data_IF_331547761971
#
_entry.id   IF_331547761971
#
_cell.length_a   1.000
_cell.length_b   1.000
_cell.length_c   1.000
_cell.angle_alpha   90.00
_cell.angle_beta   90.00
_cell.angle_gamma   90.00
#
_symmetry.space_group_name_H-M   'P 1'
#
loop_
_entity.id
_entity.type
_entity.pdbx_description
1 polymer ?
#
# COMPACT_ATOMS: atom_id res chain seq x y z
N UNK A 1 -20.14 -8.68 -9.19
CA UNK A 1 -18.63 -8.49 -9.82
C UNK A 1 -18.12 -9.91 -9.28
N UNK A 2 -17.46 -10.56 -10.26
CA UNK A 2 -16.57 -11.84 -10.29
C UNK A 2 -15.08 -11.41 -9.88
N UNK A 3 -14.93 -10.97 -8.60
CA UNK A 3 -13.75 -10.63 -8.25
C UNK A 3 -12.20 -11.43 -8.92
N UNK A 4 -12.57 -12.95 -9.76
CA UNK A 4 -11.67 -13.31 -10.04
C UNK A 4 -11.20 -12.94 -11.20
N UNK A 5 -11.50 -12.03 -11.64
CA UNK A 5 -11.28 -11.18 -12.94
C UNK A 5 -10.71 -10.20 -12.84
N UNK A 6 -10.38 -9.47 -11.70
CA UNK A 6 -9.65 -8.77 -11.54
C UNK A 6 -7.99 -9.17 -11.51
N UNK A 7 -6.92 -8.51 -12.25
CA UNK A 7 -5.50 -9.05 -12.71
C UNK A 7 -4.73 -8.78 -11.10
N UNK A 8 -4.57 -9.89 -10.51
CA UNK A 8 -3.32 -9.41 -9.11
C UNK A 8 -2.15 -9.24 -9.53
N UNK A 9 -1.13 -8.53 -9.00
CA UNK A 9 0.67 -8.16 -8.96
C UNK A 9 0.41 -8.69 -7.91
N UNK A 10 1.52 -10.11 -7.26
CA UNK A 10 2.29 -10.55 -6.69
C UNK A 10 3.88 -9.90 -6.87
N UNK A 11 4.19 -8.60 -5.82
CA UNK A 11 5.36 -8.02 -5.52
C UNK A 11 6.39 -9.50 -4.66
N UNK A 12 7.04 -10.01 -4.86
CA UNK A 12 7.88 -10.44 -3.55
C UNK A 12 10.01 -10.47 -3.93
N UNK A 13 9.98 -11.11 -2.74
CA UNK A 13 11.65 -11.13 -2.69
C UNK A 13 12.35 -12.21 -2.39
N UNK A 14 12.64 -12.34 -0.93
CA UNK A 14 13.24 -13.75 -0.28
C UNK A 14 13.03 -14.12 0.66
N UNK A 15 11.26 -14.03 1.58
CA UNK A 15 10.84 -13.92 2.57
C UNK A 15 10.06 -15.46 1.97
N UNK A 16 10.40 -16.44 1.74
CA UNK A 16 9.16 -17.74 1.60
C UNK A 16 8.29 -18.25 2.31
N UNK A 17 8.47 -17.88 3.73
CA UNK A 17 7.61 -18.11 4.58
C UNK A 17 6.74 -17.29 5.20
N UNK A 18 6.36 -15.74 4.65
CA UNK A 18 5.15 -14.75 4.89
C UNK A 18 4.61 -14.98 3.06
N UNK A 19 5.65 -15.46 2.15
CA UNK A 19 4.69 -15.87 0.93
C UNK A 19 3.86 -16.92 0.62
N UNK A 20 4.30 -17.70 1.28
CA UNK A 20 3.49 -19.34 1.15
C UNK A 20 1.79 -18.66 2.14
N UNK A 21 1.85 -17.72 3.55
CA UNK A 21 0.93 -17.81 3.58
C UNK A 21 0.16 -16.61 2.77
N UNK A 22 0.71 -15.36 2.13
CA UNK A 22 -0.15 -15.10 0.70
C UNK A 22 -0.51 -15.84 0.14
N UNK A 23 0.03 -16.80 -0.26
CA UNK A 23 -0.25 -17.50 -1.75
C UNK A 23 -1.24 -18.35 -1.17
N UNK A 24 -2.00 -18.53 -0.01
CA UNK A 24 -2.67 -19.66 0.43
C UNK A 24 -4.33 -18.66 0.43
N UNK A 25 -4.04 -17.23 0.76
CA UNK A 25 -5.55 -16.55 0.01
C UNK A 25 -5.39 -16.31 -1.38
N UNK A 26 -4.18 -16.39 -1.89
CA UNK A 26 -4.64 -15.73 -3.58
C UNK A 26 -4.70 -17.09 -4.04
N UNK A 27 -4.84 -18.43 -3.57
CA UNK A 27 -5.18 -19.92 -4.09
C UNK A 27 -6.74 -19.78 -3.52
N UNK A 28 -6.30 -19.60 -2.58
CA UNK A 28 -8.70 -19.55 -2.35
C UNK A 28 -9.06 -18.58 -3.45
N UNK A 29 -8.94 -17.05 -3.55
CA UNK A 29 -8.90 -16.06 -4.63
C UNK A 29 -9.64 -16.72 -5.64
N UNK A 30 -8.05 -17.43 -6.58
CA UNK A 30 -8.11 -17.86 -7.60
C UNK A 30 -8.63 -16.66 -8.41
N UNK A 31 -7.40 -15.82 -8.64
CA UNK A 31 -7.82 -14.68 -9.75
C UNK A 31 -6.90 -15.15 -10.96
N UNK A 32 -7.86 -14.98 -12.31
CA UNK A 32 -7.82 -15.54 -13.46
C UNK A 32 -6.38 -15.18 -14.46
N UNK A 33 -6.33 -14.07 -13.40
CA UNK A 33 -5.00 -13.55 -14.25
C UNK A 33 -3.68 -13.20 -13.26
N UNK A 34 -2.55 -13.17 -13.10
CA UNK A 34 -2.09 -13.21 -11.42
C UNK A 34 -0.52 -13.30 -12.47
N UNK A 35 0.13 -11.90 -12.10
CA UNK A 35 1.53 -11.11 -12.67
C UNK A 35 2.14 -11.57 -11.33
N UNK A 36 3.25 -11.60 -11.35
CA UNK A 36 4.27 -12.05 -10.13
C UNK A 36 5.72 -11.88 -10.49
N UNK A 37 6.07 -10.31 -9.56
CA UNK A 37 7.65 -9.99 -10.45
C UNK A 37 8.07 -10.39 -8.42
N UNK A 38 9.36 -10.62 -8.69
CA UNK A 38 10.47 -11.38 -8.09
C UNK A 38 11.48 -10.43 -8.18
N UNK A 39 12.24 -9.70 -7.35
CA UNK A 39 13.62 -8.78 -7.42
C UNK A 39 14.71 -10.01 -7.57
N UNK A 40 15.60 -9.49 -7.89
CA UNK A 40 16.86 -10.24 -7.71
C UNK A 40 17.74 -10.49 -6.91
N UNK A 41 18.62 -11.03 -6.33
CA UNK A 41 19.52 -11.54 -5.86
C UNK A 41 19.93 -10.68 -5.23
N UNK A 42 20.51 -10.10 -3.76
CA UNK A 42 22.31 -9.79 -3.46
C UNK A 42 23.71 -10.79 -4.28
N UNK A 43 24.32 -10.43 -4.35
CA UNK A 43 25.70 -10.71 -4.31
C UNK A 43 26.11 -12.06 -3.10
N UNK A 44 25.08 -12.25 -2.61
CA UNK A 44 25.32 -13.64 -1.75
C UNK A 44 25.06 -14.84 -1.72
N UNK A 45 25.53 -16.02 -1.73
CA UNK A 45 25.01 -17.31 -2.07
C UNK A 45 23.50 -17.71 -0.96
N UNK A 46 23.50 -17.13 0.11
CA UNK A 46 22.50 -17.21 1.15
C UNK A 46 21.14 -16.37 0.44
N UNK A 47 21.59 -15.15 -0.19
CA UNK A 47 20.17 -14.50 -0.98
C UNK A 47 19.82 -15.45 -1.81
N UNK A 48 20.94 -15.56 -2.85
CA UNK A 48 20.23 -16.40 -3.77
C UNK A 48 19.70 -17.72 -3.86
N UNK A 49 19.93 -18.69 -3.05
CA UNK A 49 18.95 -19.86 -2.36
C UNK A 49 17.95 -19.12 -2.12
N UNK A 50 17.41 -18.11 -1.41
CA UNK A 50 16.08 -17.55 -1.20
C UNK A 50 15.13 -17.46 -1.79
N UNK A 51 16.09 -16.06 -2.50
CA UNK A 51 15.21 -15.73 -4.12
C UNK A 51 14.93 -16.54 -4.76
N UNK A 52 15.66 -17.92 -5.06
CA UNK A 52 15.55 -19.20 -6.40
C UNK A 52 14.51 -19.95 -5.36
N UNK A 53 14.30 -19.80 -4.12
CA UNK A 53 13.32 -20.66 -3.60
C UNK A 53 12.01 -20.10 -4.06
N UNK A 54 12.20 -19.00 -3.82
CA UNK A 54 10.83 -17.88 -3.91
C UNK A 54 10.06 -18.32 -5.17
N UNK A 55 11.45 -17.95 -6.35
CA UNK A 55 10.93 -18.00 -7.59
C UNK A 55 10.25 -19.72 -7.66
N UNK A 56 11.05 -20.61 -7.95
CA UNK A 56 10.88 -22.29 -7.81
C UNK A 56 9.06 -22.20 -6.82
N UNK A 57 8.96 -21.89 -5.88
CA UNK A 57 7.53 -21.91 -5.60
C UNK A 57 6.24 -21.65 -6.46
N UNK A 58 6.75 -19.88 -6.47
CA UNK A 58 5.58 -19.37 -7.57
C UNK A 58 5.06 -19.76 -8.66
N UNK A 59 6.14 -20.81 -9.63
CA UNK A 59 6.23 -21.06 -10.22
C UNK A 59 5.58 -22.42 -10.59
N UNK A 60 5.77 -22.69 -9.22
CA UNK A 60 5.28 -24.34 -9.11
C UNK A 60 3.64 -24.83 -8.52
N UNK A 61 3.56 -23.57 -7.70
CA UNK A 61 2.22 -24.03 -6.80
C UNK A 61 1.17 -23.11 -7.73
N UNK A 62 0.81 -23.14 -8.71
CA UNK A 62 -0.28 -22.24 -9.14
C UNK A 62 -0.88 -23.69 -9.58
N UNK A 63 -2.46 -23.76 -9.16
CA UNK A 63 -3.34 -25.80 -9.21
C UNK A 63 -4.26 -25.08 -9.41
N UNK A 64 -4.99 -23.74 -9.63
CA UNK A 64 -5.97 -23.16 -10.17
C UNK A 64 -5.85 -22.78 -11.62
N UNK A 65 -7.28 -22.65 -12.51
CA UNK A 65 -6.89 -21.95 -13.63
C UNK A 65 -6.61 -20.47 -13.82
N UNK A 66 -5.78 -20.42 -14.30
CA UNK A 66 -4.94 -18.74 -14.42
C UNK A 66 -3.96 -18.67 -15.37
N UNK A 67 -4.38 -17.49 -15.91
CA UNK A 67 -3.17 -16.93 -17.09
C UNK A 67 -2.25 -16.10 -16.32
N UNK A 68 -0.44 -16.72 -15.61
CA UNK A 68 0.66 -16.44 -15.07
C UNK A 68 1.65 -15.90 -15.89
N UNK A 69 2.02 -14.54 -15.78
CA UNK A 69 3.22 -13.84 -15.95
C UNK A 69 4.05 -13.54 -14.68
N UNK A 70 5.33 -13.80 -15.49
CA UNK A 70 6.20 -13.97 -14.57
C UNK A 70 7.53 -12.77 -14.79
N UNK A 71 7.77 -11.97 -13.97
CA UNK A 71 8.82 -10.94 -14.04
C UNK A 71 9.80 -11.07 -12.56
N UNK A 72 11.41 -11.72 -13.13
CA UNK A 72 12.27 -12.34 -12.50
C UNK A 72 13.40 -11.42 -12.61
N UNK A 73 14.17 -10.48 -11.70
CA UNK A 73 15.09 -9.29 -11.95
C UNK A 73 16.24 -10.54 -11.87
N UNK A 74 17.51 -10.26 -12.62
CA UNK A 74 18.61 -10.89 -13.08
C UNK A 74 19.21 -10.60 -11.25
N UNK A 75 19.66 -9.44 -10.65
CA UNK A 75 19.77 -8.55 -9.80
C UNK A 75 19.24 -7.72 -8.88
N UNK A 76 19.07 -7.98 -7.83
CA UNK A 76 18.55 -7.29 -6.53
C UNK A 76 18.39 -5.61 -7.05
N UNK A 77 17.96 -5.17 -7.22
CA UNK A 77 17.11 -3.22 -7.53
C UNK A 77 16.83 -2.63 -6.46
N UNK A 78 16.36 -3.45 -5.38
CA UNK A 78 16.41 -2.47 -4.30
C UNK A 78 14.63 -2.28 -4.08
N UNK A 79 14.43 -1.60 -2.76
CA UNK A 79 13.03 -1.65 -2.81
C UNK A 79 12.21 -0.33 -4.04
N UNK A 80 12.75 0.16 -3.71
CA UNK A 80 12.05 1.61 -4.33
C UNK A 80 12.27 0.94 -6.06
N UNK A 81 13.39 0.72 -7.22
CA UNK A 81 13.25 0.46 -8.31
C UNK A 81 12.44 -1.10 -8.64
N UNK A 82 12.71 -1.70 -7.91
CA UNK A 82 12.42 -3.07 -7.91
C UNK A 82 10.55 -3.14 -7.90
N UNK A 83 10.17 -2.91 -6.24
CA UNK A 83 8.73 -2.23 -6.52
C UNK A 83 7.97 -2.01 -7.74
N UNK A 84 8.94 -0.21 -7.90
CA UNK A 84 8.25 0.67 -8.67
C UNK A 84 8.25 -0.11 -10.67
N UNK A 85 9.54 -0.55 -10.52
CA UNK A 85 9.66 -1.66 -11.85
C UNK A 85 8.52 -2.68 -12.04
N UNK A 86 8.38 -3.66 -11.19
CA UNK A 86 6.85 -4.45 -11.24
C UNK A 86 5.70 -3.76 -11.30
N UNK A 87 5.37 -2.81 -11.01
CA UNK A 87 4.00 -1.92 -10.73
C UNK A 87 4.46 -1.28 -12.41
N UNK A 88 5.42 -0.91 -13.33
CA UNK A 88 5.62 -0.03 -14.46
C UNK A 88 5.16 -1.46 -15.26
N UNK A 89 5.99 -2.92 -14.84
CA UNK A 89 5.41 -3.77 -15.92
C UNK A 89 4.22 -4.34 -15.68
N UNK A 90 3.17 -3.86 -14.68
CA UNK A 90 1.87 -4.67 -14.39
C UNK A 90 0.71 -3.36 -15.21
N UNK A 91 0.91 -2.29 -15.22
CA UNK A 91 0.45 -1.31 -15.91
C UNK A 91 0.42 -1.20 -16.96
N UNK A 92 1.49 -1.66 -17.70
CA UNK A 92 2.13 -1.70 -19.37
C UNK A 92 1.30 -2.45 -19.98
N UNK A 93 0.26 -3.40 -19.36
CA UNK A 93 -0.22 -4.59 -19.42
C UNK A 93 -1.40 -4.36 -19.03
N UNK A 94 -2.32 -4.04 -17.20
CA UNK A 94 -3.90 -3.90 -17.61
C UNK A 94 -3.93 -2.41 -17.11
N UNK A 95 -5.48 -2.06 -16.82
CA UNK A 95 -5.81 -0.95 -16.87
C UNK A 95 -6.23 -0.82 -15.40
N UNK A 96 -6.39 -1.75 -14.70
CA UNK A 96 -6.29 -2.02 -12.91
C UNK A 96 -5.81 -2.83 -12.45
N UNK A 97 -6.05 -3.17 -11.21
CA UNK A 97 -5.75 -4.42 -10.35
C UNK A 97 -5.40 -4.44 -9.08
N UNK A 98 -5.60 -5.19 -8.29
CA UNK A 98 -4.93 -5.84 -7.04
C UNK A 98 -3.26 -6.12 -7.01
N UNK A 99 -2.33 -5.58 -5.97
CA UNK A 99 -1.24 -5.06 -5.56
C UNK A 99 -1.69 -5.97 -4.06
N UNK A 100 -0.65 -6.95 -4.08
CA UNK A 100 -0.12 -7.76 -3.03
C UNK A 100 1.74 -7.74 -3.13
N UNK A 101 2.17 -7.70 -1.53
CA UNK A 101 3.67 -7.81 -1.60
C UNK A 101 4.04 -9.03 -0.92
N UNK A 102 5.11 -9.80 -0.79
CA UNK A 102 5.07 -11.26 0.05
C UNK A 102 4.87 -11.71 1.64
N UNK A 103 4.38 -10.37 1.87
CA UNK A 103 4.14 -10.43 3.35
C UNK A 103 2.85 -9.56 3.70
N UNK A 104 2.04 -9.49 2.82
CA UNK A 104 0.67 -8.77 2.85
C UNK A 104 -0.46 -9.88 3.11
N UNK A 105 -0.90 -10.23 3.92
CA UNK A 105 -2.39 -11.32 4.04
C UNK A 105 -2.90 -11.01 4.36
N UNK A 106 -3.76 -10.80 2.93
CA UNK A 106 -5.51 -10.66 2.65
C UNK A 106 -6.43 -11.53 3.52
N UNK A 107 -7.50 -10.59 3.82
CA UNK A 107 -8.73 -11.66 3.74
C UNK A 107 -9.13 -12.06 3.52
N UNK A 108 -9.75 -13.21 3.06
CA UNK A 108 -10.53 -13.59 1.46
C UNK A 108 -11.59 -12.30 0.96
N UNK A 109 -12.12 -12.04 1.89
CA UNK A 109 -13.01 -10.80 1.15
C UNK A 109 -12.41 -9.60 0.60
N UNK A 110 -11.32 -9.48 0.47
CA UNK A 110 -10.32 -8.32 0.50
C UNK A 110 -10.30 -8.17 -1.34
N UNK A 111 -10.42 -9.27 -1.88
CA UNK A 111 -10.82 -9.42 -3.44
C UNK A 111 -11.80 -8.90 -3.71
N UNK A 112 -13.04 -9.12 -3.33
CA UNK A 112 -14.04 -8.54 -3.55
C UNK A 112 -14.46 -7.52 -3.49
N UNK A 113 -14.03 -6.61 -2.15
CA UNK A 113 -14.11 -5.50 -1.61
C UNK A 113 -13.16 -4.60 -2.49
N UNK A 114 -11.82 -4.75 -2.90
CA UNK A 114 -10.69 -4.60 -3.99
C UNK A 114 -11.53 -4.14 -5.39
N UNK A 115 -12.41 -5.70 -5.85
CA UNK A 115 -13.25 -5.38 -6.92
C UNK A 115 -14.07 -4.41 -6.77
N UNK A 116 -15.17 -4.15 -6.42
CA UNK A 116 -16.40 -3.58 -5.77
C UNK A 116 -15.60 -1.96 -6.03
N UNK A 117 -14.49 -1.69 -5.31
CA UNK A 117 -13.77 -0.75 -5.69
C UNK A 117 -13.49 0.40 -6.71
N UNK A 118 -12.55 -0.64 -7.23
CA UNK A 118 -12.02 -0.63 -8.88
C UNK A 118 -13.54 -0.24 -9.50
N UNK A 119 -14.65 -1.01 -9.49
CA UNK A 119 -15.71 -0.74 -10.51
C UNK A 119 -16.13 0.57 -10.01
N UNK A 120 -16.21 1.02 -9.07
CA UNK A 120 -16.91 1.64 -8.35
C UNK A 120 -16.37 3.41 -8.81
N UNK A 121 -15.41 3.43 -9.27
CA UNK A 121 -14.44 4.62 -8.70
C UNK A 121 -13.75 3.93 -10.59
N UNK A 122 -13.72 3.65 -11.25
CA UNK A 122 -13.20 3.65 -12.28
C UNK A 122 -12.99 4.78 -12.91
N UNK A 123 -13.60 5.37 -13.42
CA UNK A 123 -14.44 6.76 -13.86
C UNK A 123 -13.78 7.88 -13.33
N UNK A 124 -13.64 8.22 -12.04
CA UNK A 124 -13.65 9.22 -11.50
C UNK A 124 -12.02 9.26 -10.99
N UNK A 125 -11.16 10.45 -11.50
CA UNK A 125 -9.88 10.68 -11.49
C UNK A 125 -9.75 11.28 -9.93
N UNK A 126 -10.59 11.67 -9.17
CA UNK A 126 -10.16 12.02 -7.79
C UNK A 126 -9.63 10.61 -7.33
N UNK A 127 -10.29 9.75 -7.19
CA UNK A 127 -9.28 8.48 -7.00
C UNK A 127 -8.37 7.57 -7.03
N UNK A 128 -7.23 7.74 -6.43
CA UNK A 128 -5.89 7.02 -7.29
C UNK A 128 -5.41 5.49 -6.25
N UNK A 129 -6.16 5.49 -5.40
CA UNK A 129 -5.81 4.00 -4.36
C UNK A 129 -7.13 3.49 -3.39
N UNK A 130 -6.82 2.15 -3.82
CA UNK A 130 -7.62 1.48 -2.94
C UNK A 130 -7.14 1.20 -1.82
N UNK A 131 -7.03 1.01 -0.25
CA UNK A 131 -6.75 0.49 0.77
C UNK A 131 -7.18 -0.67 0.95
N UNK A 132 -6.81 -1.13 1.22
CA UNK A 132 -6.98 -3.30 2.29
C UNK A 132 -7.07 -2.73 3.91
N UNK A 133 -6.33 -1.92 4.21
CA UNK A 133 -5.42 -1.76 5.78
C UNK A 133 -6.56 -0.93 6.32
N UNK A 134 -6.42 -1.33 7.36
CA UNK A 134 -7.75 0.02 8.46
C UNK A 134 -6.67 -0.44 9.70
N UNK A 135 -5.66 0.63 9.87
CA UNK A 135 -4.70 0.67 11.47
C UNK A 135 -5.46 1.21 12.04
N UNK A 136 -6.49 2.40 12.15
CA UNK A 136 -7.64 2.20 13.53
C UNK A 136 -8.09 1.54 13.85
N UNK A 137 -7.69 1.13 15.68
CA UNK A 137 -8.84 0.44 16.15
C UNK A 137 -9.80 1.39 17.47
N UNK A 138 -11.13 1.00 17.27
CA UNK A 138 -12.30 1.58 17.51
C UNK A 138 -12.53 3.13 16.65
N UNK A 139 -12.48 3.40 15.89
CA UNK A 139 -12.51 4.15 14.88
C UNK A 139 -14.10 4.48 14.56
N UNK A 140 -15.14 5.31 14.89
CA UNK A 140 -16.20 5.02 14.40
C UNK A 140 -16.87 5.37 13.04
N UNK A 141 -17.11 4.54 12.00
CA UNK A 141 -17.34 4.72 10.68
C UNK A 141 -18.54 4.96 10.99
N UNK A 142 -19.07 6.04 10.10
CA UNK A 142 -20.74 6.32 9.68
C UNK A 142 -21.10 5.84 8.02
N UNK A 143 -19.78 4.83 7.56
CA UNK A 143 -20.15 4.96 6.09
C UNK A 143 -18.92 3.79 5.80
N UNK A 144 -19.31 2.76 4.81
CA UNK A 144 -18.30 1.46 4.91
C UNK A 144 -16.74 1.75 4.42
N UNK A 145 -16.72 3.07 3.90
CA UNK A 145 -15.02 3.06 3.89
C UNK A 145 -14.85 4.40 4.06
N UNK A 146 -13.80 5.11 4.19
CA UNK A 146 -13.48 6.67 3.98
C UNK A 146 -12.33 6.99 3.27
N UNK A 147 -12.39 8.63 2.90
CA UNK A 147 -11.21 8.85 1.89
C UNK A 147 -10.51 9.89 2.58
N UNK A 148 -9.09 9.03 2.36
CA UNK A 148 -7.97 10.00 2.99
C UNK A 148 -7.22 10.34 1.77
N UNK A 149 -5.75 11.40 1.84
CA UNK A 149 -4.96 11.61 1.24
C UNK A 149 -3.89 10.76 0.62
N UNK A 150 -3.46 10.05 1.98
CA UNK A 150 -2.10 9.66 2.02
C UNK A 150 -2.35 7.99 1.87
N UNK A 151 -1.75 7.08 1.02
CA UNK A 151 -1.91 5.78 0.42
C UNK A 151 -1.74 4.98 1.49
N UNK A 152 -2.57 3.80 2.12
CA UNK A 152 -2.15 2.87 3.36
C UNK A 152 -1.80 1.55 1.87
N UNK A 153 -0.91 1.23 1.55
CA UNK A 153 -0.23 0.39 0.64
C UNK A 153 -0.25 -1.02 1.10
N UNK A 154 -0.29 -1.23 2.38
CA UNK A 154 -0.28 -2.77 2.40
C UNK A 154 -1.82 -3.24 2.28
N UNK A 155 -1.09 -4.02 0.61
CA UNK A 155 -2.81 -4.86 0.18
C UNK A 155 -3.37 -3.74 -0.30
N UNK A 156 -3.65 -3.57 -1.77
CA UNK A 156 -4.23 -2.39 -2.05
C UNK A 156 -4.57 -2.59 -4.08
N UNK A 157 -4.91 -1.31 -4.26
CA UNK A 157 -5.85 -1.48 -5.65
C UNK A 157 -5.41 -0.31 -6.31
N UNK A 158 -5.11 -0.60 -7.37
CA UNK A 158 -5.51 1.01 -8.52
C UNK A 158 -5.60 0.86 -10.07
N UNK A 159 -5.23 1.34 -10.37
CA UNK A 159 -5.25 1.76 -12.15
C UNK A 159 -4.41 2.48 -12.41
N UNK A 160 -3.66 1.92 -14.09
CA UNK A 160 -2.88 2.01 -14.84
C UNK A 160 -2.83 4.04 -14.58
N UNK A 161 -4.16 4.82 -14.68
CA UNK A 161 -4.51 5.89 -14.91
C UNK A 161 -3.91 6.70 -13.42
N UNK A 162 -4.21 6.09 -12.39
CA UNK A 162 -3.86 6.72 -11.19
C UNK A 162 -1.97 6.79 -10.87
N UNK A 163 -1.54 5.39 -11.55
CA UNK A 163 0.05 5.21 -11.71
C UNK A 163 0.70 5.88 -12.86
N UNK A 164 0.27 6.34 -13.91
CA UNK A 164 0.93 6.73 -14.72
C UNK A 164 1.55 8.54 -14.33
N UNK A 165 2.71 8.83 -14.76
CA UNK A 165 3.53 9.67 -14.31
C UNK A 165 3.93 9.43 -13.24
N UNK A 166 4.47 8.61 -11.87
CA UNK A 166 4.85 8.21 -11.03
C UNK A 166 6.42 8.21 -11.70
N UNK A 167 7.03 9.50 -10.57
CA UNK A 167 8.28 9.27 -10.78
C UNK A 167 9.12 9.05 -9.35
N UNK A 168 10.16 7.67 -9.37
CA UNK A 168 10.81 7.21 -8.16
C UNK A 168 11.93 8.14 -7.97
N UNK A 169 12.53 9.15 -9.03
CA UNK A 169 13.47 10.03 -8.98
C UNK A 169 13.18 11.69 -7.95
N UNK A 170 11.63 12.23 -7.90
CA UNK A 170 10.83 13.08 -7.55
C UNK A 170 11.48 14.36 -7.95
N UNK A 171 11.64 14.49 -9.72
CA UNK A 171 12.42 15.41 -9.73
C UNK A 171 11.86 16.52 -9.89
N UNK A 172 10.51 16.81 -9.94
CA UNK A 172 9.72 18.08 -9.48
C UNK A 172 9.25 18.15 -7.83
N UNK A 173 10.25 17.66 -6.98
CA UNK A 173 10.15 17.84 -6.04
C UNK A 173 10.68 19.19 -4.88
N UNK A 174 11.90 19.58 -6.16
CA UNK A 174 12.18 20.56 -5.16
C UNK A 174 11.63 22.00 -5.54
N UNK A 175 11.02 22.00 -6.65
CA UNK A 175 10.28 23.51 -7.27
C UNK A 175 9.19 23.56 -6.26
N UNK A 176 8.12 21.69 -6.15
CA UNK A 176 6.80 21.61 -5.31
C UNK A 176 7.24 21.83 -3.88
N UNK A 177 8.01 22.28 -3.84
CA UNK A 177 8.67 22.39 -2.18
C UNK A 177 8.21 23.64 -1.72
N UNK A 178 9.06 24.35 -2.74
CA UNK A 178 8.96 26.11 -2.49
C UNK A 178 7.87 26.85 -2.84
N UNK A 179 7.02 25.64 -3.69
CA UNK A 179 5.56 26.45 -3.65
C UNK A 179 4.41 25.94 -3.38
N UNK A 180 5.06 25.02 -1.54
CA UNK A 180 4.48 25.14 -0.71
C UNK A 180 3.32 24.12 -1.09
N UNK A 181 3.54 23.17 -2.03
CA UNK A 181 2.58 21.86 -1.88
C UNK A 181 2.00 21.47 -1.14
N UNK A 182 2.57 20.91 -0.09
CA UNK A 182 2.18 20.04 1.20
C UNK A 182 1.71 20.57 1.97
N UNK A 183 1.84 21.99 2.70
CA UNK A 183 1.22 22.72 3.49
C UNK A 183 -0.51 22.32 2.75
N UNK A 184 -0.55 23.18 1.28
CA UNK A 184 -1.87 22.99 0.61
C UNK A 184 -2.78 21.62 0.79
N UNK A 185 -1.95 20.62 -0.25
CA UNK A 185 -2.18 19.40 -0.45
C UNK A 185 -2.80 18.59 0.82
N UNK A 186 -2.03 19.13 2.12
CA UNK A 186 -2.25 18.42 3.40
C UNK A 186 -3.77 19.62 4.45
N UNK A 187 -3.93 20.30 3.81
CA UNK A 187 -4.55 21.13 4.53
C UNK A 187 -4.11 22.11 5.87
N UNK A 188 -3.18 21.96 5.99
CA UNK A 188 -2.10 22.43 7.03
C UNK A 188 -2.03 21.93 7.63
N UNK A 189 -2.24 20.87 8.10
CA UNK A 189 -1.90 19.43 8.71
C UNK A 189 -0.36 19.24 9.23
N UNK A 190 0.12 19.78 9.84
CA UNK A 190 1.93 20.49 10.12
C UNK A 190 2.49 19.23 10.82
N UNK A 191 1.80 18.52 11.43
CA UNK A 191 2.33 17.11 11.43
C UNK A 191 2.91 16.28 10.38
N UNK A 192 1.85 15.93 9.42
CA UNK A 192 2.27 15.19 8.48
C UNK A 192 3.37 16.26 7.79
N UNK A 193 2.95 17.50 6.85
CA UNK A 193 3.66 18.10 6.79
C UNK A 193 5.05 17.96 6.74
N UNK A 194 5.21 17.94 7.92
CA UNK A 194 7.04 17.83 8.30
C UNK A 194 7.34 16.64 8.38
N UNK A 195 6.81 15.32 8.19
CA UNK A 195 7.15 13.99 7.92
C UNK A 195 7.24 13.21 6.47
N UNK A 196 6.40 14.28 5.99
CA UNK A 196 6.44 13.77 4.40
C UNK A 196 7.50 14.69 3.84
N UNK A 197 8.06 16.26 4.58
CA UNK A 197 8.73 17.06 4.01
C UNK A 197 10.35 16.18 3.78
N UNK A 198 10.66 15.83 5.63
CA UNK A 198 11.58 14.99 5.52
C UNK A 198 11.81 13.97 4.90
N UNK A 199 10.72 12.71 4.73
CA UNK A 199 10.91 11.81 3.75
C UNK A 199 11.18 11.63 2.56
N UNK A 200 10.92 13.09 2.01
CA UNK A 200 10.92 13.23 0.09
C UNK A 200 12.66 13.81 0.25
N UNK A 201 12.72 14.76 1.42
CA UNK A 201 14.22 14.98 1.06
C UNK A 201 15.26 14.09 1.75
N UNK A 202 14.64 12.87 2.36
CA UNK A 202 15.93 11.78 2.20
C UNK A 202 15.93 10.61 1.25
N UNK A 203 14.40 10.75 0.22
CA UNK A 203 14.38 10.15 -1.21
C UNK A 203 14.76 10.89 -1.93
N UNK A 204 15.10 12.49 -2.19
CA UNK A 204 15.71 12.79 -2.96
C UNK A 204 17.29 12.64 -2.85
N UNK A 205 17.75 13.38 -1.70
CA UNK A 205 19.04 12.98 -1.38
C UNK A 205 19.64 11.40 -1.37
N UNK A 206 18.72 10.63 -1.52
CA UNK A 206 19.19 9.27 -2.29
C UNK A 206 19.58 8.00 -1.04
N UNK A 207 19.04 9.28 0.04
CA UNK A 207 19.43 8.36 1.62
C UNK A 207 17.85 7.80 2.51
N UNK A 208 17.32 7.59 1.21
CA UNK A 208 15.80 6.30 1.81
C UNK A 208 15.37 5.52 0.19
N UNK A 209 15.30 4.24 0.79
CA UNK A 209 15.07 3.29 -0.70
C UNK A 209 13.56 2.95 -0.43
N UNK A 210 13.02 3.44 -1.17
CA UNK A 210 11.13 3.26 -0.76
C UNK A 210 10.75 3.80 -2.20
N UNK A 211 9.64 2.96 -1.92
CA UNK A 211 8.80 3.63 -3.27
C UNK A 211 7.15 4.41 -3.03
N UNK A 212 6.97 3.66 -1.79
CA UNK A 212 5.52 4.48 -1.52
C UNK A 212 5.56 5.91 -1.24
N UNK A 213 6.48 6.87 -0.45
CA UNK A 213 6.96 8.05 -0.28
C UNK A 213 6.50 8.63 -1.80
N UNK A 214 7.03 8.33 -2.53
CA UNK A 214 6.73 9.19 -3.89
C UNK A 214 5.77 8.55 -4.58
N UNK A 215 4.87 7.60 -4.44
CA UNK A 215 3.48 7.38 -4.60
C UNK A 215 2.53 7.86 -4.08
N UNK A 216 3.11 8.14 -2.39
CA UNK A 216 2.16 9.44 -1.80
C UNK A 216 1.93 10.41 -2.38
N UNK A 217 3.36 10.97 -2.46
CA UNK A 217 3.62 12.40 -3.36
C UNK A 217 2.94 12.95 -4.26
N UNK A 218 3.06 11.72 -5.62
CA UNK A 218 2.27 11.68 -6.65
C UNK A 218 0.30 11.71 -6.73
N UNK A 219 0.14 11.60 -5.64
CA UNK A 219 -1.59 11.15 -5.53
C UNK A 219 -1.51 12.63 -4.77
N UNK A 220 -0.81 13.20 -3.64
CA UNK A 220 -1.12 14.62 -3.21
C UNK A 220 -0.86 15.61 -4.52
N UNK A 221 0.42 15.98 -5.08
CA UNK A 221 0.37 16.54 -6.54
C UNK A 221 -0.83 16.34 -7.66
N UNK A 222 -1.55 15.11 -7.12
CA UNK A 222 -2.62 15.30 -8.63
C UNK A 222 -3.90 15.34 -7.64
N UNK A 223 -3.99 15.82 -6.52
CA UNK A 223 -5.24 15.64 -5.54
C UNK A 223 -6.18 14.72 -5.24
N UNK A 224 -5.24 13.58 -5.57
CA UNK A 224 -6.43 11.47 -5.06
C UNK A 224 -6.23 11.61 -4.24
N UNK A 225 -7.19 10.92 -3.67
CA UNK A 225 -7.57 10.23 -2.83
C UNK A 225 -7.77 8.96 -2.54
N UNK A 226 -7.39 8.32 -1.43
CA UNK A 226 -7.55 6.72 -1.07
C UNK A 226 -8.71 6.24 -0.42
N UNK A 227 -9.11 5.14 -0.77
CA UNK A 227 -9.91 4.54 -0.09
C UNK A 227 -9.44 3.63 1.11
N UNK A 228 -10.30 4.03 1.98
CA UNK A 228 -9.95 3.23 3.32
C UNK A 228 -10.88 2.41 3.87
N UNK A 229 -11.04 1.26 3.79
CA UNK A 229 -12.06 0.22 4.44
C UNK A 229 -12.29 0.48 5.78
N UNK A 230 -13.51 0.59 6.39
CA UNK A 230 -13.79 0.63 7.51
C UNK A 230 -13.66 -0.90 8.31
N UNK A 231 -13.37 -1.97 7.57
CA UNK A 231 -12.60 -2.89 8.61
C UNK A 231 -11.46 -3.25 7.98
N UNK A 232 -10.44 -4.06 8.47
CA UNK A 232 -9.32 -4.11 8.43
C UNK A 232 -9.13 -5.47 7.78
N UNK A 233 -8.72 -5.56 6.41
CA UNK A 233 -8.61 -6.54 5.29
C UNK A 233 -7.23 -7.01 4.98
N UNK A 234 -6.36 -6.47 5.49
CA UNK A 234 -4.77 -7.08 5.05
C UNK A 234 -4.17 -6.61 6.62
N UNK A 235 -3.24 -7.94 6.75
CA UNK A 235 -1.94 -8.07 7.85
C UNK A 235 -0.49 -8.22 7.26
N UNK A 236 0.28 -6.91 7.65
CA UNK A 236 1.62 -7.30 7.25
C UNK A 236 2.14 -8.01 8.23
N UNK A 237 2.50 -9.86 7.66
CA UNK A 237 3.55 -9.95 8.54
C UNK A 237 4.84 -9.81 8.62
N UNK A 238 5.80 -9.00 7.74
CA UNK A 238 6.95 -8.63 7.95
C UNK A 238 6.95 -7.90 8.76
N UNK A 239 6.39 -7.44 9.97
CA UNK A 239 6.57 -6.72 11.00
C UNK A 239 7.25 -7.26 11.72
N UNK A 240 8.28 -7.25 12.64
CA UNK A 240 9.43 -8.13 13.50
C UNK A 240 10.10 -9.13 12.64
N UNK A 241 9.72 -9.24 11.55
CA UNK A 241 10.42 -10.06 10.54
C UNK A 241 11.76 -10.03 10.43
N UNK A 242 12.68 -11.01 10.40
CA UNK A 242 13.94 -11.28 10.74
C UNK A 242 14.67 -10.46 8.99
N UNK A 243 14.01 -10.35 8.13
CA UNK A 243 14.45 -10.24 7.02
C UNK A 243 13.70 -9.03 6.73
N UNK A 244 12.73 -8.52 7.34
CA UNK A 244 12.23 -6.85 6.84
C UNK A 244 13.13 -5.91 6.99
N UNK A 245 12.78 -5.24 5.36
CA UNK A 245 13.30 -3.84 5.32
C UNK A 245 13.27 -2.75 6.54
N UNK A 246 11.83 -2.39 6.17
CA UNK A 246 11.81 -1.09 7.06
C UNK A 246 10.87 -1.34 8.40
N UNK A 247 10.45 -2.51 8.52
CA UNK A 247 9.71 -3.32 9.71
C UNK A 247 10.27 -3.92 11.03
N UNK A 248 11.76 -4.09 10.99
CA UNK A 248 12.06 -4.78 12.01
C UNK A 248 11.73 -4.69 13.12
N UNK A 249 10.88 -4.13 13.69
CA UNK A 249 10.59 -3.70 15.11
C UNK A 249 9.17 -4.35 15.47
N UNK A 250 8.74 -4.83 16.21
CA UNK A 250 7.12 -4.87 17.01
C UNK A 250 6.41 -4.04 16.77
N UNK A 251 5.53 -3.71 16.58
CA UNK A 251 4.49 -2.43 16.84
C UNK A 251 2.85 -2.98 17.38
N UNK A 252 2.44 -2.08 17.81
CA UNK A 252 0.79 -2.22 18.35
C UNK A 252 -0.05 -2.72 17.11
N UNK A 253 -0.17 -2.05 16.00
CA UNK A 253 -0.75 -2.69 15.17
C UNK A 253 -0.54 -3.81 14.09
N UNK A 254 0.27 -4.66 14.58
CA UNK A 254 1.08 -6.09 13.69
C UNK A 254 0.11 -7.13 13.82
N UNK A 255 -0.73 -6.93 14.94
CA UNK A 255 -1.94 -8.46 15.27
C UNK A 255 -3.39 -7.57 15.20
N UNK A 256 -3.18 -6.77 14.23
CA UNK A 256 -5.02 -5.81 14.47
C UNK A 256 -6.02 -7.31 13.74
N UNK A 257 -7.02 -7.69 13.97
CA UNK A 257 -7.30 -8.29 13.47
C UNK A 257 -8.23 -8.36 11.99
N UNK A 258 -8.15 -9.18 11.15
CA UNK A 258 -8.82 -9.35 9.96
C UNK A 258 -9.86 -9.39 9.89
N UNK A 259 -11.13 -8.30 9.42
CA UNK A 259 -12.35 -8.60 9.73
C UNK A 259 -13.17 -8.71 7.92
N UNK A 260 -13.65 -9.36 8.54
CA UNK A 260 -14.69 -9.42 6.39
C UNK A 260 -15.51 -8.26 5.85
N UNK A 261 -15.06 -8.11 5.17
CA UNK A 261 -15.40 -6.99 4.31
C UNK A 261 -17.56 -7.14 4.41
N UNK A 262 -18.06 -6.22 5.00
CA UNK A 262 -19.66 -6.39 5.33
C UNK A 262 -20.24 -5.16 3.94
N UNK A 263 -19.66 -4.78 3.32
CA UNK A 263 -20.11 -3.62 2.14
C UNK A 263 -20.37 -2.44 2.96
N UNK A 264 -21.25 -1.31 2.47
CA UNK A 264 -21.65 -0.38 3.12
C UNK A 264 -21.91 0.52 2.43
N UNK A 265 -22.78 1.84 3.00
CA UNK A 265 -22.75 2.93 2.19
C UNK A 265 -22.10 3.56 1.49
N UNK A 266 -21.55 4.55 0.91
CA UNK A 266 -20.58 5.77 0.42
C UNK A 266 -20.38 6.68 1.28
N UNK A 267 -19.21 7.16 2.23
CA UNK A 267 -19.61 8.51 2.09
C UNK A 267 -20.12 9.85 1.37
N UNK A 268 -20.89 10.40 1.90
CA UNK A 268 -21.74 11.70 1.01
C UNK A 268 -20.93 12.43 0.19
N UNK A 269 -19.74 12.57 0.29
CA UNK A 269 -18.59 13.28 -0.94
C UNK A 269 -17.66 12.35 -0.69
N UNK A 270 -16.87 12.59 -1.43
CA UNK A 270 -15.41 12.47 -1.99
C UNK A 270 -14.51 13.76 -1.28
N UNK A 271 -14.39 12.82 -0.21
CA UNK A 271 -13.72 14.40 0.44
C UNK A 271 -12.94 13.46 1.18
N UNK A 272 -11.37 13.98 2.25
CA UNK A 272 -10.86 13.20 2.96
C UNK A 272 -11.36 13.53 4.08
N UNK A 273 -11.56 12.40 4.82
CA UNK A 273 -12.22 12.42 6.48
C UNK A 273 -10.96 13.08 7.18
N UNK A 274 -10.68 14.45 7.26
CA UNK A 274 -9.89 15.39 8.28
C UNK A 274 -9.76 14.46 9.77
N UNK A 275 -11.12 14.37 10.03
CA UNK A 275 -10.59 13.67 11.94
C UNK A 275 -9.63 12.38 11.65
N UNK A 276 -10.29 11.63 10.36
CA UNK A 276 -9.63 10.22 10.75
C UNK A 276 -7.95 10.51 9.94
N UNK A 277 -7.98 11.43 9.49
CA UNK A 277 -6.28 11.64 8.64
C UNK A 277 -5.33 12.20 10.15
N UNK A 278 -6.10 12.79 10.95
CA UNK A 278 -5.54 13.82 12.28
C UNK A 278 -5.21 12.56 13.22
N UNK A 279 -6.14 11.25 13.54
CA UNK A 279 -5.80 10.24 14.29
C UNK A 279 -4.91 8.99 13.82
N UNK A 280 -5.01 8.83 12.54
CA UNK A 280 -3.96 8.33 12.03
C UNK A 280 -2.23 9.12 11.93
N UNK A 281 -2.20 10.59 11.61
CA UNK A 281 -0.95 11.07 11.95
C UNK A 281 -0.60 10.97 13.39
N UNK A 282 -1.23 11.05 14.04
CA UNK A 282 -0.97 10.74 15.93
C UNK A 282 -0.78 9.65 15.97
N UNK A 283 -0.96 8.36 16.02
CA UNK A 283 -0.83 7.04 16.26
C UNK A 283 0.20 6.96 15.65
N UNK A 284 0.46 7.31 14.17
CA UNK A 284 1.54 6.66 13.34
C UNK A 284 2.39 7.68 12.83
N UNK A 285 2.33 8.72 12.89
CA UNK A 285 3.57 9.48 12.36
C UNK A 285 3.81 10.76 13.74
N UNK A 286 3.27 10.78 14.87
CA UNK A 286 4.09 12.05 15.54
C UNK A 286 4.43 11.34 16.58
N UNK A 287 5.79 11.75 17.48
CA UNK A 287 6.71 11.40 17.90
C UNK A 287 6.34 12.03 19.50
N UNK A 288 5.49 13.47 19.36
CA UNK A 288 5.40 14.36 20.16
C UNK A 288 4.23 13.66 21.50
N UNK A 289 5.24 13.19 22.45
CA UNK A 289 4.49 13.14 23.52
C UNK A 289 3.35 14.24 24.43
N UNK A 290 3.26 15.33 24.32
CA UNK A 290 2.36 15.97 24.82
C UNK A 290 1.24 16.05 23.98
N UNK A 291 1.24 15.92 22.71
CA UNK A 291 -0.21 15.45 21.85
C UNK A 291 -0.62 14.14 22.31
N UNK A 292 0.33 13.81 22.62
CA UNK A 292 -0.16 11.86 23.87
C UNK A 292 -0.86 12.62 24.74
N UNK A 293 -0.66 13.60 25.15
CA UNK A 293 -1.26 13.61 26.95
C UNK A 293 -2.74 14.54 26.86
N UNK A 294 -2.42 15.29 25.56
CA UNK A 294 -3.90 16.27 25.70
C UNK A 294 -5.00 15.44 24.73
N UNK A 295 -4.84 13.96 24.10
CA UNK A 295 -6.16 13.20 23.68
C UNK A 295 -6.37 12.19 24.72
N UNK A 296 -5.17 11.63 25.58
CA UNK A 296 -5.51 11.17 26.61
C UNK A 296 -6.55 11.74 27.58
N UNK A 297 -6.62 13.08 28.16
CA UNK A 297 -7.64 13.07 28.15
C UNK A 297 -9.14 13.76 28.08
N UNK A 298 -9.05 13.91 27.13
CA UNK A 298 -10.69 14.13 26.38
C UNK A 298 -11.07 15.05 26.16
N UNK A 299 -9.88 16.29 25.94
CA UNK A 299 -9.90 17.56 25.37
C UNK A 299 -10.74 17.64 23.97
N UNK A 300 -12.15 18.24 23.97
CA UNK A 300 -12.85 18.72 22.77
C UNK A 300 -11.77 19.61 22.06
N UNK A 301 -11.67 19.91 20.91
CA UNK A 301 -11.09 20.85 19.97
C UNK A 301 -11.28 22.17 19.76
N UNK A 302 -10.39 23.19 20.17
CA UNK A 302 -10.82 24.56 19.61
C UNK A 302 -10.62 24.55 18.08
#
# INVERSE_FOLDING_TARGET
MDSRRVPVLLLAYNRLDTLQQVWQALRQAQPATLFVSVDGPKPTPEDRARVEAVRSFVQSHIDWPCDAYFNFYPENQGCKLGVAGGLNWFFSQVEEGIILEDDTLPHPSFFTYAAEMLERYREDPRVGCISGLQPLTGWRFTAGWVFIRVPLIWGWASWRRAWEGYDPFLRAWPTLREGGLLPKALAGNLPLVQIFTQQLNLVEAGQLDTWDVQWSFWLLQKNRLTVVPAQNLIRNLGIGHALGLHTKKRRPWQNLPLEPWRGGAPPPAILPDLPYERAWAYYFGAHALWLKAWYRLGGDYP
#
